data_IF_878635424028
#
_entry.id   IF_878635424028
#
_cell.length_a   1.000
_cell.length_b   1.000
_cell.length_c   1.000
_cell.angle_alpha   90.00
_cell.angle_beta   90.00
_cell.angle_gamma   90.00
#
_symmetry.space_group_name_H-M   'P 1'
#
loop_
_entity.id
_entity.type
_entity.pdbx_description
1 polymer ?
#
# COMPACT_ATOMS: atom_id res chain seq x y z
N UNK A 1 9.17 -8.73 7.42
CA UNK A 1 7.98 -8.96 6.89
C UNK A 1 6.99 -7.86 6.97
N UNK A 2 5.79 -7.75 6.01
CA UNK A 2 4.70 -7.15 6.42
C UNK A 2 3.58 -7.71 6.27
N UNK A 3 2.56 -7.96 6.84
CA UNK A 3 1.11 -8.15 7.04
C UNK A 3 0.25 -7.16 6.72
N UNK A 4 -0.81 -7.53 5.62
CA UNK A 4 -1.88 -6.58 4.75
C UNK A 4 -3.10 -7.28 6.04
N UNK A 5 -3.51 -6.15 6.66
CA UNK A 5 -5.02 -6.94 7.82
C UNK A 5 -6.37 -6.29 6.69
N UNK A 6 -6.55 -5.45 6.00
CA UNK A 6 -7.35 -4.41 5.74
C UNK A 6 -7.15 -3.82 4.73
N UNK A 7 -8.26 -3.88 3.62
CA UNK A 7 -7.55 -3.25 2.16
C UNK A 7 -8.94 -3.30 1.47
N UNK A 8 -8.98 -2.48 0.60
CA UNK A 8 -10.37 -1.79 -0.27
C UNK A 8 -9.85 -1.91 -1.80
N UNK A 9 -10.88 -2.57 -2.69
CA UNK A 9 -10.62 -2.60 -4.02
C UNK A 9 -10.81 -0.68 -5.10
N UNK A 10 -10.12 -0.54 -5.74
CA UNK A 10 -10.11 0.86 -6.41
C UNK A 10 -9.58 0.46 -7.99
N UNK A 11 -10.65 1.17 -8.71
CA UNK A 11 -10.22 1.40 -10.42
C UNK A 11 -8.93 1.85 -10.63
N UNK A 12 -8.60 1.25 -11.70
CA UNK A 12 -7.23 2.16 -12.03
C UNK A 12 -7.17 3.00 -12.72
N UNK A 13 -6.67 4.39 -12.30
CA UNK A 13 -6.79 5.21 -13.41
C UNK A 13 -5.78 5.02 -14.71
N UNK A 14 -6.28 5.21 -16.03
CA UNK A 14 -5.17 5.19 -17.01
C UNK A 14 -4.04 5.83 -16.92
N UNK A 15 -3.66 6.78 -15.57
CA UNK A 15 -2.68 7.84 -15.37
C UNK A 15 -1.47 6.28 -14.89
N UNK A 16 -1.84 4.91 -14.30
CA UNK A 16 -1.33 3.89 -13.58
C UNK A 16 -1.23 2.89 -14.44
N UNK A 17 -1.93 2.98 -15.67
CA UNK A 17 -1.65 1.77 -16.73
C UNK A 17 -0.57 0.92 -17.16
N UNK A 18 0.41 1.88 -16.54
CA UNK A 18 2.06 1.32 -17.24
C UNK A 18 2.37 0.91 -16.16
N UNK A 19 2.36 1.41 -14.58
CA UNK A 19 2.84 1.06 -13.22
C UNK A 19 2.88 -0.41 -13.46
N UNK A 20 4.20 -0.75 -12.83
CA UNK A 20 4.22 -2.30 -12.52
C UNK A 20 3.35 -2.75 -10.94
N UNK A 21 3.03 -3.58 -11.25
CA UNK A 21 2.26 -4.36 -10.02
C UNK A 21 2.98 -4.41 -8.88
N UNK A 22 2.33 -4.01 -7.54
CA UNK A 22 3.04 -3.97 -6.70
C UNK A 22 3.84 -2.68 -6.22
N UNK A 23 3.70 -1.86 -6.97
CA UNK A 23 4.18 -0.22 -6.90
C UNK A 23 3.49 0.64 -6.35
N UNK A 24 4.10 1.39 -4.76
CA UNK A 24 3.04 2.27 -4.44
C UNK A 24 2.72 3.72 -5.45
N UNK A 25 1.66 3.65 -5.35
CA UNK A 25 0.90 4.98 -6.26
C UNK A 25 0.87 6.25 -5.59
N UNK A 26 0.69 6.22 -3.96
CA UNK A 26 -0.44 7.10 -3.11
C UNK A 26 -0.33 6.10 -2.22
N UNK A 27 0.05 7.37 -1.29
CA UNK A 27 0.15 7.34 0.63
C UNK A 27 -0.49 8.88 0.97
N UNK A 28 -1.68 8.04 1.95
CA UNK A 28 -2.03 9.51 2.81
C UNK A 28 -2.28 8.68 4.09
N UNK A 29 -2.95 9.41 5.04
CA UNK A 29 -3.74 8.66 6.24
C UNK A 29 -4.78 8.07 6.22
N UNK A 30 -5.64 8.15 4.73
CA UNK A 30 -6.99 7.37 4.73
C UNK A 30 -5.86 6.01 3.64
N UNK A 31 -4.91 5.83 3.65
CA UNK A 31 -4.70 4.14 2.90
C UNK A 31 -3.35 4.61 2.08
N UNK A 32 -2.63 2.98 1.99
CA UNK A 32 -1.57 2.88 0.83
C UNK A 32 -2.11 2.59 -0.51
N UNK A 33 -1.94 3.25 -1.51
CA UNK A 33 -2.31 2.76 -3.04
C UNK A 33 -1.42 2.02 -3.32
N UNK A 34 -1.52 0.98 -3.70
CA UNK A 34 -0.66 -0.26 -4.35
C UNK A 34 -1.25 -0.50 -6.18
N UNK A 35 -0.41 -0.45 -7.02
CA UNK A 35 -0.49 -0.91 -8.16
C UNK A 35 -1.33 -2.25 -8.50
N UNK A 36 -1.84 -2.74 -8.95
CA UNK A 36 -2.18 -4.37 -9.17
C UNK A 36 -2.19 -4.63 -10.44
N UNK A 37 -2.23 -6.09 -10.94
CA UNK A 37 -2.28 -6.06 -12.64
C UNK A 37 -3.69 -5.42 -13.13
N UNK A 38 -4.78 -5.89 -12.39
CA UNK A 38 -5.98 -4.76 -12.22
C UNK A 38 -6.11 -4.09 -11.40
N UNK A 39 -7.33 -2.92 -11.38
CA UNK A 39 -7.21 -2.17 -10.49
C UNK A 39 -5.92 -1.67 -9.40
N UNK A 40 -6.97 -0.88 -8.25
CA UNK A 40 -5.35 -0.25 -7.20
C UNK A 40 -5.78 -1.22 -5.82
N UNK A 41 -5.40 -1.49 -4.74
CA UNK A 41 -5.38 -2.15 -4.12
C UNK A 41 -5.19 -0.92 -3.04
N UNK A 42 -6.16 -0.60 -2.28
CA UNK A 42 -6.08 0.33 -1.00
C UNK A 42 -6.04 0.08 0.25
N UNK A 43 -4.73 -0.50 1.05
CA UNK A 43 -4.39 -1.12 2.20
C UNK A 43 -4.69 0.26 2.87
N UNK A 44 -5.38 -0.11 4.18
CA UNK A 44 -6.06 0.97 5.41
C UNK A 44 -5.60 0.08 6.75
N UNK A 45 -5.19 -1.26 7.17
CA UNK A 45 -4.70 -1.52 8.05
C UNK A 45 -3.21 -3.08 7.88
N UNK A 46 -2.15 -2.63 8.66
CA UNK A 46 -1.29 -3.38 8.12
C UNK A 46 -0.50 -3.65 9.69
N UNK A 47 0.76 -4.73 9.40
CA UNK A 47 1.34 -4.89 10.70
C UNK A 47 2.78 -5.17 10.44
N UNK A 48 4.16 -4.70 11.42
CA UNK A 48 5.04 -5.33 11.06
C UNK A 48 5.41 -6.46 11.66
N UNK A 49 6.45 -7.65 11.00
CA UNK A 49 6.63 -8.79 11.57
C UNK A 49 7.30 -8.30 13.15
N UNK A 50 6.21 -8.73 14.56
CA UNK A 50 6.15 -8.81 15.70
C UNK A 50 5.73 -7.36 15.99
N UNK A 51 4.93 -6.61 15.37
CA UNK A 51 4.09 -5.34 15.95
C UNK A 51 2.97 -5.42 16.32
N UNK A 52 2.45 -4.43 16.37
CA UNK A 52 1.06 -4.72 16.40
C UNK A 52 -0.15 -4.28 15.26
N UNK A 53 -1.33 -4.50 14.98
CA UNK A 53 -1.96 -3.88 13.71
C UNK A 53 -2.20 -2.83 13.78
N UNK A 54 -1.80 -1.92 12.82
CA UNK A 54 -1.85 -0.62 13.15
C UNK A 54 -3.04 -0.09 11.82
N UNK A 55 -3.09 1.03 11.68
CA UNK A 55 -4.17 1.77 10.81
C UNK A 55 -2.62 2.65 10.01
N UNK A 56 -2.98 2.60 8.77
CA UNK A 56 -1.51 3.51 8.08
C UNK A 56 -1.24 4.57 8.41
N UNK A 57 -2.26 5.77 9.32
CA UNK A 57 -2.20 6.63 9.61
C UNK A 57 -0.93 6.58 10.66
N UNK A 58 -1.62 5.20 11.45
CA UNK A 58 -0.29 5.02 12.60
C UNK A 58 1.08 4.46 12.14
N UNK A 59 0.55 3.67 11.21
CA UNK A 59 1.74 3.19 10.49
C UNK A 59 3.11 3.94 10.17
N UNK A 60 2.01 5.28 9.37
CA UNK A 60 3.38 6.33 8.50
C UNK A 60 3.74 7.40 9.75
N UNK A 61 3.43 7.17 10.98
CA UNK A 61 4.08 8.11 11.90
C UNK A 61 5.58 7.45 12.16
N UNK A 62 5.60 6.60 12.78
CA UNK A 62 6.69 5.59 12.75
C UNK A 62 7.49 5.09 11.88
N UNK A 63 7.21 4.86 10.16
CA UNK A 63 7.81 4.11 9.30
C UNK A 63 7.53 4.80 8.06
N UNK A 64 8.98 5.27 7.62
CA UNK A 64 8.69 6.21 6.47
C UNK A 64 8.44 5.02 4.92
N UNK A 65 7.87 5.59 4.60
CA UNK A 65 7.21 4.61 2.69
C UNK A 65 7.53 5.97 1.47
N UNK A 66 7.46 5.50 0.21
CA UNK A 66 7.47 6.29 -0.47
C UNK A 66 6.78 5.69 -1.97
N UNK A 67 6.38 6.85 -2.36
CA UNK A 67 5.78 6.48 -3.50
C UNK A 67 6.45 6.19 -4.54
N UNK A 68 6.25 4.96 -5.16
CA UNK A 68 7.34 4.17 -6.27
C UNK A 68 8.23 2.98 -5.65
N UNK A 69 7.97 2.75 -4.26
CA UNK A 69 8.63 2.08 -3.55
C UNK A 69 7.94 0.59 -4.20
N UNK A 70 7.89 -0.38 -4.63
CA UNK A 70 7.97 -2.18 -4.85
C UNK A 70 7.49 -2.57 -3.33
N UNK A 71 6.54 -2.84 -3.31
CA UNK A 71 5.77 -4.23 -2.57
C UNK A 71 6.18 -5.75 -2.86
N UNK A 72 6.72 -6.65 -2.44
CA UNK A 72 6.65 -8.16 -2.94
C UNK A 72 8.11 -8.00 -4.02
N UNK A 73 9.45 -7.51 -3.61
CA UNK A 73 10.74 -7.75 -4.06
C UNK A 73 10.93 -8.85 -2.75
N UNK A 74 11.18 -10.46 -3.07
CA UNK A 74 12.23 -11.15 -2.26
C UNK A 74 13.45 -10.61 -2.60
#
# INVERSE_FOLDING_TARGET
MLRLWEAEIEEKPLSFQHDQPGTLCHLDHGGIKVVCGEGLLRVTRLQRAGGKILSVQEFLRGNAMKVGEKWGKA
#
